data_IF_558655333702
#
_entry.id   IF_558655333702
#
_cell.length_a   1.000
_cell.length_b   1.000
_cell.length_c   1.000
_cell.angle_alpha   90.00
_cell.angle_beta   90.00
_cell.angle_gamma   90.00
#
_symmetry.space_group_name_H-M   'P 1'
#
loop_
_entity.id
_entity.type
_entity.pdbx_description
1 polymer ?
#
# COMPACT_ATOMS: atom_id res chain seq x y z
N UNK A 1 -40.68 0.35 16.24
CA UNK A 1 -40.06 0.50 15.27
C UNK A 1 -38.77 1.26 15.28
N UNK A 2 -37.87 0.56 15.49
CA UNK A 2 -36.22 0.99 15.40
C UNK A 2 -35.46 1.41 13.88
N UNK A 3 -35.26 2.66 13.52
CA UNK A 3 -34.49 2.80 13.04
C UNK A 3 -33.02 2.48 13.22
N UNK A 4 -32.76 2.00 12.05
CA UNK A 4 -31.50 1.49 11.55
C UNK A 4 -30.90 2.28 10.69
N UNK A 5 -30.09 3.54 11.36
CA UNK A 5 -29.31 4.45 10.52
C UNK A 5 -28.13 3.39 9.96
N UNK A 6 -28.22 2.94 8.93
CA UNK A 6 -26.88 2.70 8.41
C UNK A 6 -25.98 3.29 8.81
N UNK A 7 -25.00 2.91 9.19
CA UNK A 7 -23.59 3.94 9.92
C UNK A 7 -23.14 3.96 8.41
N UNK A 8 -23.21 5.28 7.95
CA UNK A 8 -22.16 6.49 7.67
C UNK A 8 -20.91 5.81 7.56
N UNK A 9 -20.11 4.84 6.89
CA UNK A 9 -18.52 4.50 6.74
C UNK A 9 -17.65 5.63 6.76
N UNK A 10 -17.73 6.54 8.51
CA UNK A 10 -17.35 7.39 9.23
C UNK A 10 -15.54 6.32 8.74
N UNK A 11 -14.69 7.65 8.43
CA UNK A 11 -13.22 7.92 8.20
C UNK A 11 -12.72 7.39 9.28
N UNK A 12 -12.64 6.76 9.66
CA UNK A 12 -12.04 5.45 11.39
C UNK A 12 -10.86 5.53 10.82
N UNK A 13 -9.62 6.19 11.46
CA UNK A 13 -8.48 6.41 11.60
C UNK A 13 -7.89 5.04 11.85
N UNK A 14 -7.53 3.93 11.08
CA UNK A 14 -7.12 2.67 11.73
C UNK A 14 -6.33 2.86 12.57
N UNK A 15 -6.02 2.39 13.52
CA UNK A 15 -5.06 2.44 14.92
C UNK A 15 -3.70 1.74 14.19
N UNK A 16 -2.76 2.36 14.52
CA UNK A 16 -1.56 2.30 13.74
C UNK A 16 -0.87 0.45 14.46
N UNK A 17 -0.61 -0.28 13.31
CA UNK A 17 -0.40 -1.63 13.52
C UNK A 17 -1.64 -2.22 13.38
N UNK A 18 -2.99 -2.29 12.39
CA UNK A 18 -4.12 -2.78 11.87
C UNK A 18 -3.02 -3.61 10.73
N UNK A 19 -3.56 -4.62 10.59
CA UNK A 19 -3.20 -5.57 9.49
C UNK A 19 -3.65 -4.98 8.17
N UNK A 20 -3.16 -4.78 7.06
CA UNK A 20 -4.00 -4.37 6.08
C UNK A 20 -4.46 -4.61 5.55
N UNK A 21 -5.65 -4.22 4.83
CA UNK A 21 -6.98 -4.79 4.04
C UNK A 21 -6.48 -5.97 2.96
N UNK A 22 -7.24 -6.99 2.97
CA UNK A 22 -6.54 -7.91 2.38
C UNK A 22 -6.98 -7.37 0.35
N UNK A 23 -7.63 -6.74 0.03
CA UNK A 23 -7.54 -6.23 -1.35
C UNK A 23 -7.39 -4.61 -1.24
N UNK A 24 -6.88 -3.50 -2.10
CA UNK A 24 -7.14 -2.83 -2.19
C UNK A 24 -6.91 -2.39 -3.76
N UNK A 25 -8.78 -1.07 -4.05
CA UNK A 25 -8.99 -0.85 -5.25
C UNK A 25 -8.79 0.46 -5.13
N UNK A 26 -8.68 1.11 -6.62
CA UNK A 26 -8.70 2.65 -6.99
C UNK A 26 -7.05 2.82 -6.79
N UNK A 27 -6.98 4.32 -6.18
CA UNK A 27 -5.63 4.36 -5.76
C UNK A 27 -4.95 4.42 -4.61
N UNK A 28 -4.13 3.94 -4.57
CA UNK A 28 -3.39 3.63 -3.62
C UNK A 28 -1.58 4.45 -3.65
N UNK A 29 -1.43 4.12 -2.34
CA UNK A 29 -0.11 4.75 -1.40
C UNK A 29 0.68 3.93 -1.07
N UNK A 30 1.61 3.36 -1.69
CA UNK A 30 2.88 2.27 -1.08
C UNK A 30 4.18 3.34 -0.78
N UNK A 31 4.33 3.06 0.83
CA UNK A 31 5.53 3.72 1.42
C UNK A 31 6.63 3.18 1.47
N UNK A 32 7.43 3.31 1.02
CA UNK A 32 9.13 2.15 1.30
C UNK A 32 9.96 3.18 2.16
N UNK A 33 11.18 2.41 2.74
CA UNK A 33 12.05 3.21 3.72
C UNK A 33 12.70 3.89 2.56
N UNK A 34 13.72 5.12 2.67
CA UNK A 34 14.36 5.73 1.60
C UNK A 34 15.68 4.84 2.04
N UNK A 35 16.00 4.33 2.77
CA UNK A 35 17.69 3.67 3.43
C UNK A 35 17.12 2.28 1.88
N UNK A 36 16.42 1.81 1.13
CA UNK A 36 16.39 1.14 0.52
C UNK A 36 17.30 1.45 -0.53
N UNK A 37 18.04 0.04 -1.26
CA UNK A 37 19.04 0.65 -2.58
C UNK A 37 18.16 0.84 -3.54
N UNK A 38 18.71 1.23 -4.57
CA UNK A 38 17.98 1.77 -5.58
C UNK A 38 17.73 0.75 -6.48
N UNK A 39 18.09 -0.67 -6.74
CA UNK A 39 17.75 -2.21 -6.94
C UNK A 39 16.24 -2.79 -6.20
N UNK A 40 16.61 -2.13 -5.14
CA UNK A 40 15.05 -3.24 -3.91
C UNK A 40 14.38 -1.89 -4.65
N UNK A 41 14.35 -0.85 -4.68
CA UNK A 41 13.36 0.30 -5.06
C UNK A 41 12.47 -0.45 -6.66
N UNK A 42 13.37 -0.74 -7.48
CA UNK A 42 13.34 -0.83 -8.76
C UNK A 42 12.34 -2.50 -8.67
N UNK A 43 12.66 -3.29 -7.17
CA UNK A 43 11.83 -4.42 -7.12
C UNK A 43 10.46 -4.82 -6.61
N UNK A 44 10.86 -3.07 -5.63
CA UNK A 44 9.23 -2.71 -5.58
C UNK A 44 8.32 -1.60 -6.66
N UNK A 45 8.53 -1.19 -7.47
CA UNK A 45 8.18 -1.02 -8.53
C UNK A 45 8.13 -2.11 -9.61
N UNK A 46 8.77 -3.24 -10.06
CA UNK A 46 8.34 -4.15 -10.52
C UNK A 46 7.19 -5.33 -10.00
N UNK A 47 7.28 -5.32 -8.31
CA UNK A 47 6.29 -6.37 -8.14
C UNK A 47 4.63 -5.61 -8.33
N UNK A 48 4.72 -4.32 -7.56
CA UNK A 48 3.62 -3.57 -7.96
C UNK A 48 3.08 -3.37 -9.08
N UNK A 49 4.14 -3.70 -10.01
CA UNK A 49 3.40 -3.62 -11.64
C UNK A 49 2.88 -5.00 -11.59
N UNK A 50 3.19 -5.70 -11.38
CA UNK A 50 2.99 -7.24 -10.99
C UNK A 50 1.60 -7.43 -10.37
N UNK A 51 1.43 -6.80 -9.43
CA UNK A 51 0.41 -7.18 -8.65
C UNK A 51 -1.12 -6.20 -9.09
N UNK A 52 -0.36 -5.14 -8.63
CA UNK A 52 -1.45 -4.47 -9.66
C UNK A 52 -2.03 -4.28 -11.03
N UNK A 53 -1.07 -5.03 -11.66
CA UNK A 53 -1.61 -5.06 -13.29
C UNK A 53 -0.66 -3.95 -13.96
N UNK A 54 0.01 -4.24 -15.21
CA UNK A 54 1.14 -3.45 -15.55
C UNK A 54 0.81 -2.89 -16.24
N UNK A 55 1.58 -1.40 -15.99
CA UNK A 55 1.28 0.38 -15.96
C UNK A 55 0.72 1.30 -15.14
N UNK A 56 0.34 0.49 -14.08
CA UNK A 56 -0.59 0.83 -13.23
C UNK A 56 0.17 2.17 -12.16
N UNK A 57 1.25 2.00 -12.47
CA UNK A 57 2.44 2.91 -11.58
C UNK A 57 2.24 4.35 -11.76
N UNK A 58 1.46 5.45 -11.87
CA UNK A 58 1.59 6.99 -12.26
C UNK A 58 2.34 7.75 -11.74
N UNK A 59 3.22 7.44 -10.60
CA UNK A 59 4.06 8.26 -9.93
C UNK A 59 4.76 7.69 -8.61
N UNK A 60 6.01 8.01 -9.11
CA UNK A 60 6.74 7.73 -7.95
C UNK A 60 8.03 8.55 -7.17
N UNK A 61 7.58 9.08 -5.99
CA UNK A 61 8.58 10.20 -5.67
C UNK A 61 8.84 9.74 -4.13
N UNK A 62 10.17 10.44 -4.08
CA UNK A 62 10.61 10.22 -2.53
C UNK A 62 9.91 11.81 -1.90
N UNK A 63 9.14 10.98 -0.75
CA UNK A 63 8.49 12.10 0.23
C UNK A 63 9.34 12.94 0.92
N UNK A 64 10.03 11.65 1.78
CA UNK A 64 11.69 12.67 2.49
C UNK A 64 12.02 11.17 3.12
N UNK A 65 13.20 11.94 3.67
CA UNK A 65 14.11 10.42 4.50
C UNK A 65 13.12 9.79 5.73
N UNK A 66 12.70 10.45 6.31
CA UNK A 66 11.77 9.61 7.27
C UNK A 66 10.64 9.14 7.31
N UNK A 67 9.89 9.65 5.88
CA UNK A 67 8.70 9.04 5.48
C UNK A 67 9.16 7.91 4.44
N UNK A 68 10.58 8.35 3.39
CA UNK A 68 10.49 7.14 2.72
C UNK A 68 10.14 7.66 1.34
N UNK A 69 10.47 6.13 0.13
CA UNK A 69 9.62 6.60 -1.40
C UNK A 69 8.08 6.07 -1.06
N UNK A 70 7.60 7.27 -2.11
CA UNK A 70 5.95 6.86 -2.53
C UNK A 70 5.77 6.23 -3.60
N UNK A 71 5.10 4.96 -3.79
CA UNK A 71 4.75 4.48 -4.76
C UNK A 71 3.45 4.84 -5.36
N UNK A 72 2.86 5.31 -5.79
CA UNK A 72 1.05 5.46 -6.64
C UNK A 72 0.43 4.89 -7.72
N UNK A 73 0.08 3.72 -7.32
CA UNK A 73 -0.71 2.50 -7.85
C UNK A 73 -1.87 3.28 -8.34
N UNK A 74 -2.31 3.30 -9.60
CA UNK A 74 -3.90 3.69 -9.76
C UNK A 74 -3.86 2.28 -10.60
N UNK A 75 -4.72 1.80 -9.44
CA UNK A 75 -6.09 0.23 -9.95
C UNK A 75 -6.64 0.26 -10.82
N UNK A 76 -7.06 1.54 -11.63
CA UNK A 76 -8.83 1.59 -11.84
C UNK A 76 -9.89 0.62 -11.59
N UNK A 77 -10.27 -0.15 -12.28
CA UNK A 77 -11.15 -1.47 -11.93
C UNK A 77 -10.62 -2.46 -11.11
N UNK A 78 -9.20 -2.76 -11.39
CA UNK A 78 -8.67 -3.83 -10.77
C UNK A 78 -8.11 -3.73 -9.24
N UNK A 79 -7.79 -4.57 -8.79
CA UNK A 79 -7.74 -5.16 -7.07
C UNK A 79 -6.05 -4.98 -7.17
N UNK A 80 -5.56 -4.46 -5.87
CA UNK A 80 -4.44 -4.92 -5.15
C UNK A 80 -4.07 -5.70 -4.02
N UNK A 81 -3.77 -7.22 -4.12
CA UNK A 81 -4.15 -7.87 -3.19
C UNK A 81 -2.95 -7.57 -2.53
N UNK A 82 -3.28 -7.55 -1.10
CA UNK A 82 -1.91 -7.68 -0.06
C UNK A 82 -1.42 -9.05 -0.09
N UNK A 83 -2.23 -10.10 -0.08
CA UNK A 83 -1.62 -11.54 0.25
C UNK A 83 -0.30 -11.36 -0.34
N UNK A 84 -0.54 -11.15 -2.49
CA UNK A 84 0.12 -11.41 -3.41
C UNK A 84 0.78 -10.60 -3.33
N UNK A 85 0.92 -9.09 -3.01
CA UNK A 85 1.92 -8.28 -2.48
C UNK A 85 3.40 -8.94 -1.52
N UNK A 86 2.60 -9.48 -0.32
CA UNK A 86 3.57 -10.01 0.70
C UNK A 86 4.24 -10.94 0.59
N UNK A 87 3.43 -12.16 -0.39
CA UNK A 87 4.19 -13.22 -0.71
C UNK A 87 5.62 -12.93 -1.74
N UNK A 88 5.39 -11.90 -2.62
CA UNK A 88 6.59 -10.99 -3.17
C UNK A 88 7.68 -10.87 -1.79
N UNK A 89 7.43 -10.35 -0.99
CA UNK A 89 7.91 -9.51 -0.09
C UNK A 89 8.01 -10.39 1.12
N UNK A 90 8.37 -11.53 1.06
CA UNK A 90 8.48 -12.62 2.11
C UNK A 90 9.47 -12.12 3.66
N UNK A 91 10.36 -11.25 3.12
CA UNK A 91 11.22 -10.67 4.34
C UNK A 91 10.89 -9.56 4.74
N UNK A 92 9.92 -8.67 4.17
CA UNK A 92 9.47 -7.55 4.55
C UNK A 92 7.61 -7.39 5.24
N UNK A 93 7.42 -6.56 5.88
CA UNK A 93 6.21 -6.97 6.22
C UNK A 93 5.18 -5.62 6.06
N UNK A 94 3.98 -5.81 5.52
CA UNK A 94 3.40 -4.61 5.38
C UNK A 94 2.40 -4.35 6.26
N UNK A 95 2.11 -2.98 6.40
CA UNK A 95 1.27 -2.19 7.27
C UNK A 95 0.60 -1.27 6.64
N UNK A 96 -0.84 -1.23 7.05
CA UNK A 96 -1.40 -0.17 6.90
C UNK A 96 -1.53 1.29 8.03
N UNK A 97 -1.03 2.13 7.10
CA UNK A 97 -0.96 3.68 7.70
C UNK A 97 -2.45 4.12 7.84
N UNK A 98 -3.38 3.99 6.37
CA UNK A 98 -4.30 5.16 6.50
C UNK A 98 -5.06 3.86 5.67
N UNK A 99 -6.85 4.37 4.87
CA UNK A 99 -7.08 3.92 4.05
C UNK A 99 -5.99 3.89 2.84
N UNK A 100 -6.04 2.94 1.61
CA UNK A 100 -5.30 2.95 0.90
C UNK A 100 -3.99 3.64 0.61
N UNK A 101 -3.47 3.44 1.81
CA UNK A 101 -2.45 3.80 2.07
C UNK A 101 -1.46 3.09 3.16
N UNK A 102 -0.80 2.21 2.32
CA UNK A 102 0.40 1.22 2.81
C UNK A 102 1.93 1.68 3.00
N UNK A 103 2.50 0.78 3.96
CA UNK A 103 4.12 1.24 4.47
C UNK A 103 4.29 -0.34 4.33
N UNK A 104 5.62 -0.52 3.47
CA UNK A 104 6.71 -1.90 3.64
C UNK A 104 7.48 -1.40 4.69
N UNK A 105 7.72 -2.56 5.87
CA UNK A 105 8.82 -2.27 6.54
C UNK A 105 9.38 -3.77 6.48
N UNK A 106 10.90 -3.79 6.30
CA UNK A 106 11.93 -4.14 6.61
C UNK A 106 12.48 -4.46 7.56
N UNK A 107 12.76 -6.06 7.99
CA UNK A 107 13.56 -5.88 9.21
C UNK A 107 15.03 -5.27 9.22
N UNK A 108 15.21 -4.19 9.79
CA UNK A 108 16.84 -3.95 9.41
C UNK A 108 18.35 -5.00 10.11
#
# INVERSE_FOLDING_TARGET
>A
MLSHLRPIRGLQPRPPGSPPAANYTGRIYLMSPSSLSQGRLESVWEVLDQVAGSGNITDTSLVSRQAGVQFTPDLGVGELNIDALQSKFSDATMVALEEGRLRIEWPS
#
